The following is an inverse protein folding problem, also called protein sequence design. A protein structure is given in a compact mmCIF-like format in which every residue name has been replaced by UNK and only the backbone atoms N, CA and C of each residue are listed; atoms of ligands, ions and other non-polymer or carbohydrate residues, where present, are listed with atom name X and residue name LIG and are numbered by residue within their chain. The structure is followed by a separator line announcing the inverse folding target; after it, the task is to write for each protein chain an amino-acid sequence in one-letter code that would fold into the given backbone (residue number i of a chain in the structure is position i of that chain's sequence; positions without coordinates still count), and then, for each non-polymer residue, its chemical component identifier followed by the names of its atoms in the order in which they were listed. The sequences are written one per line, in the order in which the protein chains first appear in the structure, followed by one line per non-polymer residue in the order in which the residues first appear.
data_IF_512513677792
#
_entry.id   IF_512513677792
#
_cell.length_a   1.000
_cell.length_b   1.000
_cell.length_c   1.000
_cell.angle_alpha   90.00
_cell.angle_beta   90.00
_cell.angle_gamma   90.00
#
_symmetry.space_group_name_H-M   'P 1'
#
loop_
_entity.id
_entity.type
_entity.pdbx_description
1 polymer ?
#
# COMPACT_ATOMS: atom_id res chain seq x y z
N UNK A 1 -42.35 -26.89 -23.17
CA UNK A 1 -41.31 -27.30 -23.97
C UNK A 1 -40.47 -25.86 -24.12
N UNK A 2 -40.20 -25.04 -22.28
CA UNK A 2 -39.75 -23.80 -22.74
C UNK A 2 -38.18 -24.12 -23.35
N UNK A 3 -38.05 -22.90 -24.47
CA UNK A 3 -36.70 -22.76 -25.50
C UNK A 3 -36.06 -22.00 -24.14
N UNK A 4 -34.71 -22.60 -23.44
CA UNK A 4 -33.42 -22.16 -23.04
C UNK A 4 -32.88 -21.35 -23.71
N UNK A 5 -32.85 -20.05 -23.62
CA UNK A 5 -32.16 -19.12 -24.12
C UNK A 5 -30.32 -19.00 -23.51
N UNK A 6 -29.87 -19.57 -24.56
CA UNK A 6 -28.64 -19.60 -24.53
C UNK A 6 -27.60 -18.20 -24.35
N UNK A 7 -27.60 -17.96 -23.20
CA UNK A 7 -26.80 -16.60 -23.16
C UNK A 7 -25.18 -16.50 -23.50
N UNK A 8 -24.74 -16.13 -24.95
CA UNK A 8 -23.44 -16.09 -25.45
C UNK A 8 -22.68 -15.28 -25.20
N UNK A 9 -21.82 -15.12 -24.13
CA UNK A 9 -20.87 -14.68 -23.92
C UNK A 9 -19.42 -14.61 -24.52
N UNK A 10 -19.17 -13.48 -24.74
CA UNK A 10 -17.77 -13.51 -25.93
C UNK A 10 -16.66 -12.01 -24.92
N UNK A 11 -15.44 -12.98 -25.12
CA UNK A 11 -14.53 -11.55 -24.35
C UNK A 11 -13.16 -11.45 -25.44
N UNK A 12 -12.18 -10.43 -25.37
CA UNK A 12 -11.46 -10.00 -25.86
C UNK A 12 -10.02 -9.13 -25.10
N UNK A 13 -9.31 -10.04 -25.30
CA UNK A 13 -7.78 -9.78 -24.79
C UNK A 13 -6.96 -9.01 -25.89
N UNK A 14 -6.68 -7.66 -25.44
CA UNK A 14 -5.86 -7.16 -26.14
C UNK A 14 -4.64 -7.27 -25.34
N UNK A 15 -3.37 -7.88 -26.12
CA UNK A 15 -2.05 -7.68 -26.22
C UNK A 15 -1.39 -6.40 -26.18
N UNK A 16 -0.50 -5.36 -25.87
CA UNK A 16 0.24 -4.88 -26.72
C UNK A 16 1.32 -4.08 -25.95
N UNK A 17 2.70 -3.76 -26.47
CA UNK A 17 3.77 -3.49 -25.79
C UNK A 17 3.74 -1.81 -25.31
N UNK A 18 4.00 -1.51 -24.12
CA UNK A 18 4.69 -0.52 -23.81
C UNK A 18 6.04 -0.57 -23.63
N UNK A 19 6.60 0.70 -24.98
CA UNK A 19 7.70 0.76 -25.20
C UNK A 19 8.53 1.92 -24.77
N UNK A 20 9.90 2.15 -24.54
CA UNK A 20 10.82 3.19 -23.71
C UNK A 20 11.73 2.97 -24.49
N UNK A 21 12.74 3.91 -24.04
CA UNK A 21 13.96 3.82 -24.84
C UNK A 21 15.15 4.86 -23.79
N UNK A 22 15.78 4.10 -23.27
CA UNK A 22 17.30 4.94 -22.85
C UNK A 22 18.81 4.98 -23.46
N UNK A 23 19.05 5.80 -23.66
CA UNK A 23 20.76 5.92 -23.95
C UNK A 23 21.66 6.01 -22.78
N UNK A 24 22.33 5.24 -23.39
CA UNK A 24 23.54 5.25 -22.21
C UNK A 24 24.99 5.26 -23.12
N UNK A 25 25.95 6.12 -22.17
CA UNK A 25 26.83 6.78 -22.65
C UNK A 25 28.18 6.25 -21.59
N UNK A 26 29.43 5.71 -22.39
CA UNK A 26 30.29 5.49 -21.64
C UNK A 26 31.53 6.01 -22.12
N UNK A 27 32.07 7.38 -21.03
CA UNK A 27 33.39 7.82 -21.49
C UNK A 27 34.51 7.07 -20.30
N UNK A 28 35.70 6.99 -21.12
CA UNK A 28 36.85 6.45 -21.09
C UNK A 28 36.71 4.69 -21.45
N UNK A 29 36.08 4.46 -22.68
CA UNK A 29 36.35 3.07 -22.84
C UNK A 29 37.16 2.61 -23.01
N UNK A 30 39.09 3.08 -23.23
CA UNK A 30 40.19 2.85 -23.28
C UNK A 30 40.69 2.21 -21.95
N UNK A 31 40.27 2.88 -20.69
CA UNK A 31 40.22 2.45 -18.76
C UNK A 31 38.99 1.40 -18.82
N UNK A 32 37.90 1.10 -19.45
CA UNK A 32 37.36 0.05 -19.41
C UNK A 32 37.23 -1.32 -20.30
N UNK A 33 38.35 -1.12 -20.50
CA UNK A 33 38.89 -2.85 -21.39
C UNK A 33 40.02 -3.03 -20.38
N UNK A 34 40.06 -4.38 -20.42
CA UNK A 34 40.80 -5.16 -19.20
C UNK A 34 40.35 -5.14 -18.13
N UNK A 35 38.85 -5.47 -17.88
CA UNK A 35 38.43 -5.81 -16.79
C UNK A 35 38.27 -7.59 -16.69
N UNK A 36 38.24 -8.03 -17.34
CA UNK A 36 37.93 -9.55 -17.40
C UNK A 36 37.20 -9.78 -17.61
N UNK A 37 36.58 -11.01 -18.19
CA UNK A 37 35.44 -11.58 -18.64
C UNK A 37 34.39 -11.65 -17.90
N UNK A 38 33.34 -11.47 -18.11
CA UNK A 38 32.47 -11.27 -17.03
C UNK A 38 31.96 -10.00 -15.96
N UNK A 39 32.86 -9.40 -15.83
CA UNK A 39 32.61 -8.05 -15.52
C UNK A 39 32.01 -6.67 -16.37
N UNK A 40 31.25 -6.28 -15.92
CA UNK A 40 30.23 -5.12 -16.77
C UNK A 40 30.33 -4.01 -16.32
N UNK A 41 29.78 -3.09 -17.23
CA UNK A 41 29.83 -1.20 -16.53
C UNK A 41 27.95 -1.19 -16.60
N UNK A 42 27.72 -0.49 -16.04
CA UNK A 42 26.03 -0.25 -15.68
C UNK A 42 25.20 0.50 -15.95
N UNK A 43 24.77 0.76 -17.03
CA UNK A 43 23.95 2.25 -16.82
C UNK A 43 23.51 2.60 -15.94
N UNK A 44 23.03 3.38 -15.42
CA UNK A 44 21.80 4.07 -14.45
C UNK A 44 20.46 2.96 -14.96
N UNK A 45 19.55 3.07 -14.18
CA UNK A 45 18.35 2.76 -14.38
C UNK A 45 16.94 3.55 -15.03
N UNK A 46 16.13 2.85 -15.78
CA UNK A 46 15.14 3.56 -16.60
C UNK A 46 14.21 2.40 -16.92
N UNK A 47 13.09 3.53 -16.65
CA UNK A 47 11.55 2.87 -16.48
C UNK A 47 10.80 2.71 -17.37
N UNK A 48 10.12 1.62 -17.96
CA UNK A 48 9.65 0.85 -18.96
C UNK A 48 8.60 0.00 -18.85
N UNK A 49 7.29 0.46 -19.00
CA UNK A 49 6.27 -0.54 -18.42
C UNK A 49 5.42 -0.62 -17.23
N UNK A 50 6.46 0.01 -16.29
CA UNK A 50 6.41 0.11 -14.68
C UNK A 50 6.88 -0.94 -14.10
N UNK A 51 8.34 -1.11 -15.26
CA UNK A 51 9.27 -1.72 -14.37
C UNK A 51 10.60 -1.40 -14.79
N UNK A 52 11.46 -1.44 -13.79
CA UNK A 52 13.03 -0.91 -14.10
C UNK A 52 14.09 -1.93 -15.05
N UNK A 53 14.65 -1.08 -15.64
CA UNK A 53 15.84 -1.98 -16.34
C UNK A 53 17.02 -1.50 -16.46
N UNK A 54 18.24 -1.97 -16.82
CA UNK A 54 19.46 -1.46 -17.12
C UNK A 54 20.09 -1.80 -18.20
N UNK A 55 21.32 -1.35 -18.90
CA UNK A 55 21.94 -1.66 -19.87
C UNK A 55 23.33 -2.40 -19.34
N UNK A 56 23.60 -3.47 -19.63
CA UNK A 56 24.85 -3.90 -18.91
C UNK A 56 25.84 -4.15 -20.27
N UNK A 57 26.83 -3.77 -20.24
CA UNK A 57 28.32 -3.54 -21.34
C UNK A 57 29.34 -4.64 -20.72
N UNK A 58 29.97 -5.66 -21.42
CA UNK A 58 30.85 -6.31 -20.83
C UNK A 58 32.07 -5.65 -21.88
N UNK A 59 32.75 -5.15 -21.74
CA UNK A 59 34.18 -4.58 -22.68
C UNK A 59 34.94 -5.51 -22.92
N UNK A 60 34.82 -6.94 -22.04
CA UNK A 60 35.77 -7.94 -21.74
C UNK A 60 35.21 -9.44 -22.84
N UNK A 61 33.81 -9.14 -22.61
CA UNK A 61 32.60 -10.30 -23.21
C UNK A 61 32.53 -11.10 -21.74
N UNK A 62 31.07 -11.32 -21.47
CA UNK A 62 30.70 -11.94 -21.12
C UNK A 62 30.94 -13.37 -20.68
N UNK A 63 31.88 -14.32 -21.78
CA UNK A 63 31.93 -15.65 -21.65
C UNK A 63 33.65 -15.62 -21.53
N UNK A 64 33.95 -16.10 -20.82
CA UNK A 64 35.65 -15.99 -20.90
C UNK A 64 36.05 -17.20 -21.56
N UNK A 65 35.75 -18.11 -22.40
CA UNK A 65 35.36 -18.79 -23.55
C UNK A 65 35.98 -18.34 -25.10
N UNK A 66 35.12 -17.00 -25.22
CA UNK A 66 34.93 -16.22 -26.27
C UNK A 66 36.49 -15.83 -26.52
N UNK A 67 37.94 -15.71 -25.46
CA UNK A 67 39.19 -15.22 -25.66
C UNK A 67 38.96 -13.36 -25.25
N UNK A 68 38.26 -12.72 -25.04
CA UNK A 68 38.18 -11.65 -24.89
C UNK A 68 37.69 -10.87 -26.26
N UNK A 69 37.02 -11.80 -27.53
CA UNK A 69 37.21 -10.94 -28.52
C UNK A 69 36.50 -10.02 -28.72
N UNK A 70 35.03 -10.23 -28.37
CA UNK A 70 33.98 -9.80 -28.48
C UNK A 70 33.51 -8.83 -27.27
N UNK A 71 32.43 -7.78 -27.82
CA UNK A 71 31.86 -7.09 -26.46
C UNK A 71 30.45 -7.68 -26.35
N UNK A 72 30.28 -7.20 -24.99
CA UNK A 72 28.64 -8.13 -24.84
C UNK A 72 27.93 -7.27 -24.46
N UNK A 73 26.61 -7.17 -24.49
CA UNK A 73 25.87 -6.14 -24.34
C UNK A 73 24.17 -6.90 -23.90
N UNK A 74 23.76 -6.58 -22.86
CA UNK A 74 22.56 -7.03 -22.60
C UNK A 74 21.82 -6.14 -21.95
N UNK A 75 20.14 -6.13 -21.71
CA UNK A 75 19.10 -5.73 -20.98
C UNK A 75 19.12 -6.52 -19.74
N UNK A 76 18.69 -5.37 -18.74
CA UNK A 76 18.67 -6.52 -17.53
C UNK A 76 17.06 -6.19 -16.90
N UNK A 77 16.49 -6.73 -16.21
CA UNK A 77 15.28 -6.40 -14.87
C UNK A 77 15.94 -5.96 -14.14
N UNK A 78 15.73 -4.71 -13.38
CA UNK A 78 16.43 -4.12 -12.42
C UNK A 78 15.09 -3.98 -10.80
N UNK A 79 13.84 -4.05 -11.24
CA UNK A 79 12.85 -4.19 -10.31
C UNK A 79 12.57 -5.47 -9.76
N UNK A 80 12.17 -5.53 -8.84
CA UNK A 80 11.52 -6.97 -8.63
C UNK A 80 10.28 -7.16 -9.56
N UNK A 81 10.36 -8.46 -9.71
CA UNK A 81 9.31 -8.76 -10.99
C UNK A 81 9.29 -10.31 -10.92
N UNK A 82 8.09 -11.26 -11.27
CA UNK A 82 8.10 -12.32 -12.11
C UNK A 82 7.50 -12.14 -13.40
N UNK A 83 8.50 -13.22 -14.01
CA UNK A 83 7.52 -13.69 -15.69
C UNK A 83 7.49 -12.51 -16.42
N UNK A 84 7.87 -11.14 -16.21
CA UNK A 84 8.11 -10.22 -17.00
C UNK A 84 7.96 -10.31 -18.16
N UNK A 85 7.23 -10.13 -19.29
CA UNK A 85 7.70 -10.60 -20.74
C UNK A 85 7.72 -9.06 -21.57
N UNK A 86 8.88 -9.08 -22.33
CA UNK A 86 9.59 -8.22 -22.88
C UNK A 86 9.90 -8.40 -24.09
N UNK A 87 10.43 -7.20 -25.40
CA UNK A 87 11.14 -7.53 -26.71
C UNK A 87 11.68 -6.31 -26.35
N UNK A 88 13.27 -6.23 -27.16
CA UNK A 88 14.24 -5.26 -26.51
C UNK A 88 14.77 -5.24 -27.77
N UNK A 89 15.33 -3.83 -28.09
CA UNK A 89 16.41 -3.67 -29.18
C UNK A 89 17.70 -3.16 -28.81
N UNK A 90 18.86 -3.27 -29.09
CA UNK A 90 20.62 -2.96 -28.32
C UNK A 90 20.98 -2.71 -29.87
N UNK A 91 21.59 -1.30 -30.05
CA UNK A 91 22.07 -0.66 -30.84
C UNK A 91 23.01 0.16 -30.50
N UNK A 92 24.37 0.27 -31.36
CA UNK A 92 25.73 0.73 -30.63
C UNK A 92 25.22 2.04 -32.10
N UNK A 93 25.12 3.27 -31.58
CA UNK A 93 25.33 4.56 -32.36
C UNK A 93 26.57 4.67 -32.97
N UNK A 94 26.37 5.09 -34.14
CA UNK A 94 27.04 5.83 -35.47
C UNK A 94 27.65 7.26 -34.60
N UNK A 95 28.60 7.30 -34.49
CA UNK A 95 29.26 8.60 -34.20
C UNK A 95 30.10 9.65 -35.24
N UNK A 96 29.67 8.88 -36.24
CA UNK A 96 30.16 10.07 -38.03
C UNK A 96 29.44 10.98 -38.20
N UNK A 97 28.04 10.25 -37.93
CA UNK A 97 27.04 11.72 -38.31
C UNK A 97 25.94 10.59 -39.68
N UNK A 98 26.84 9.54 -39.84
CA UNK A 98 25.94 8.92 -41.09
C UNK A 98 24.99 7.98 -40.46
N UNK A 99 24.83 7.72 -39.53
CA UNK A 99 23.26 6.84 -39.69
C UNK A 99 23.45 5.89 -39.37
N UNK A 100 24.64 5.09 -39.36
CA UNK A 100 25.03 3.62 -39.73
C UNK A 100 24.86 2.78 -37.93
N UNK A 101 24.12 3.38 -37.87
CA UNK A 101 23.31 2.57 -36.34
C UNK A 101 23.55 0.92 -36.33
N UNK A 102 24.41 0.15 -35.44
CA UNK A 102 24.77 -1.59 -35.32
C UNK A 102 23.59 -1.72 -34.24
N UNK A 103 22.43 -2.37 -35.13
CA UNK A 103 21.09 -2.26 -34.47
C UNK A 103 21.17 -4.56 -34.53
N UNK A 104 20.81 -4.35 -33.21
CA UNK A 104 19.90 -5.86 -33.01
C UNK A 104 18.44 -5.79 -32.56
N UNK A 105 17.51 -5.91 -33.07
CA UNK A 105 15.97 -6.02 -32.75
C UNK A 105 15.11 -7.37 -32.66
N UNK A 106 14.55 -6.97 -31.56
CA UNK A 106 13.37 -8.29 -31.56
C UNK A 106 11.90 -7.92 -31.82
N UNK A 107 11.75 -6.48 -32.10
CA UNK A 107 10.82 -5.70 -32.45
C UNK A 107 9.84 -6.24 -33.41
N UNK A 108 10.90 -6.81 -34.67
CA UNK A 108 10.75 -7.16 -36.33
C UNK A 108 10.61 -9.17 -36.24
N UNK A 109 10.86 -10.15 -34.91
CA UNK A 109 10.91 -10.99 -34.72
C UNK A 109 9.83 -11.50 -34.04
N UNK A 110 8.73 -10.37 -33.56
CA UNK A 110 7.89 -11.10 -32.25
C UNK A 110 6.90 -12.16 -32.90
N UNK A 111 6.38 -11.85 -34.11
CA UNK A 111 5.53 -13.48 -34.79
C UNK A 111 6.17 -14.48 -34.60
N UNK A 112 7.23 -14.90 -34.69
CA UNK A 112 8.56 -15.64 -34.90
C UNK A 112 9.10 -16.25 -33.79
N UNK A 113 9.05 -16.14 -32.52
CA UNK A 113 9.87 -16.41 -31.64
C UNK A 113 9.21 -16.06 -30.30
N UNK A 114 8.10 -14.90 -30.36
CA UNK A 114 7.25 -14.06 -28.93
C UNK A 114 8.31 -13.12 -28.54
N UNK A 115 7.88 -12.69 -26.95
CA UNK A 115 8.67 -12.18 -26.80
C UNK A 115 9.64 -12.27 -25.49
N UNK A 116 10.67 -12.55 -24.87
CA UNK A 116 11.39 -13.01 -23.60
C UNK A 116 11.07 -12.91 -22.18
N UNK A 117 11.07 -14.14 -21.59
CA UNK A 117 10.32 -14.09 -20.34
C UNK A 117 11.50 -13.72 -19.54
N UNK A 118 11.64 -12.36 -18.51
CA UNK A 118 12.37 -12.07 -17.24
C UNK A 118 11.84 -12.37 -16.14
N UNK A 119 12.30 -13.72 -15.66
CA UNK A 119 11.74 -14.30 -14.39
C UNK A 119 11.22 -13.41 -13.22
N UNK A 120 13.32 -12.73 -12.58
CA UNK A 120 13.45 -12.19 -11.39
C UNK A 120 14.15 -10.75 -11.54
N UNK A 121 14.74 -10.67 -10.58
CA UNK A 121 15.25 -9.29 -10.64
C UNK A 121 16.70 -9.66 -11.04
N UNK A 122 17.53 -9.22 -11.71
CA UNK A 122 19.04 -9.46 -12.52
C UNK A 122 19.24 -10.21 -13.61
N UNK A 123 18.08 -11.02 -13.88
CA UNK A 123 17.32 -11.74 -15.29
C UNK A 123 17.29 -10.96 -16.50
N UNK A 124 18.31 -11.23 -17.36
CA UNK A 124 19.07 -10.34 -18.27
C UNK A 124 18.77 -10.89 -19.50
N UNK A 125 18.51 -10.26 -21.07
CA UNK A 125 18.81 -11.16 -22.47
C UNK A 125 19.72 -9.60 -23.15
N UNK A 126 19.98 -10.21 -24.06
CA UNK A 126 21.12 -10.34 -24.88
C UNK A 126 22.28 -10.94 -25.51
N UNK A 127 23.24 -10.13 -26.41
CA UNK A 127 23.77 -11.22 -27.13
C UNK A 127 25.75 -11.20 -26.24
N UNK A 128 25.78 -12.08 -26.30
CA UNK A 128 27.42 -12.38 -25.71
C UNK A 128 27.87 -11.92 -26.78
N UNK A 129 28.02 -12.24 -28.11
CA UNK A 129 29.18 -11.46 -29.15
C UNK A 129 28.02 -10.51 -30.00
N UNK A 130 28.28 -9.56 -29.33
CA UNK A 130 27.56 -8.23 -30.19
C UNK A 130 28.21 -7.37 -31.22
N UNK A 131 29.17 -7.64 -30.77
CA UNK A 131 30.22 -6.73 -31.90
C UNK A 131 31.85 -7.16 -31.25
N UNK A 132 32.53 -7.33 -32.89
CA UNK A 132 33.82 -7.49 -32.70
C UNK A 132 34.70 -6.57 -31.87
N UNK A 133 35.90 -7.06 -30.90
CA UNK A 133 36.30 -5.63 -30.08
C UNK A 133 36.88 -5.22 -31.10
N UNK A 134 38.00 -5.65 -31.59
CA UNK A 134 39.27 -5.15 -32.75
C UNK A 134 38.41 -4.40 -33.87
N UNK A 135 37.17 -4.69 -34.18
CA UNK A 135 36.24 -4.17 -34.95
C UNK A 135 35.54 -2.43 -34.69
N UNK A 136 34.91 -3.12 -33.28
CA UNK A 136 34.96 -1.83 -32.31
C UNK A 136 35.83 -0.07 -32.03
N UNK A 137 37.19 -0.79 -31.93
CA UNK A 137 37.83 -0.08 -31.44
C UNK A 137 38.68 0.64 -33.12
N UNK A 138 38.54 -0.06 -33.95
CA UNK A 138 38.63 1.17 -35.17
C UNK A 138 37.13 1.33 -35.81
N UNK A 139 36.31 1.56 -35.53
CA UNK A 139 35.06 2.03 -36.09
C UNK A 139 34.62 3.56 -35.80
N UNK A 140 33.74 3.87 -36.53
CA UNK A 140 32.97 5.01 -35.68
C UNK A 140 32.35 5.39 -34.99
N UNK A 141 32.04 4.02 -34.41
CA UNK A 141 31.48 3.74 -33.12
C UNK A 141 31.92 4.25 -32.00
N UNK A 142 33.02 4.56 -31.84
CA UNK A 142 33.88 4.44 -30.72
C UNK A 142 34.70 5.86 -31.08
N UNK A 143 34.23 7.07 -30.15
CA UNK A 143 34.37 8.19 -30.71
C UNK A 143 35.44 9.17 -29.31
N UNK A 144 36.41 9.72 -29.52
CA UNK A 144 36.62 10.38 -28.28
C UNK A 144 36.37 9.30 -26.80
N UNK A 145 37.14 8.24 -27.28
CA UNK A 145 36.91 7.40 -26.14
C UNK A 145 35.94 7.60 -25.86
N UNK A 146 35.05 7.82 -26.53
CA UNK A 146 33.33 6.92 -26.08
C UNK A 146 32.63 6.95 -26.49
N UNK A 147 31.57 5.44 -25.99
CA UNK A 147 30.73 4.45 -26.41
C UNK A 147 29.46 5.39 -26.10
N UNK A 148 28.77 5.24 -27.20
CA UNK A 148 27.30 5.11 -26.98
C UNK A 148 26.34 4.43 -27.60
N UNK A 149 25.60 4.09 -26.62
CA UNK A 149 24.68 2.71 -26.74
C UNK A 149 23.14 3.21 -26.53
N UNK A 150 22.00 2.59 -27.00
CA UNK A 150 20.64 2.89 -27.20
C UNK A 150 20.05 1.45 -26.75
N UNK A 151 19.07 1.57 -25.82
CA UNK A 151 17.99 0.29 -26.12
C UNK A 151 16.84 0.86 -25.92
N UNK A 152 16.28 0.04 -26.18
CA UNK A 152 14.39 0.33 -26.71
C UNK A 152 14.05 -1.25 -25.90
N UNK A 153 13.35 -0.86 -25.10
CA UNK A 153 12.13 -2.03 -24.19
C UNK A 153 11.16 -1.86 -24.35
N UNK A 154 10.31 -3.21 -25.06
CA UNK A 154 9.01 -3.15 -25.15
C UNK A 154 8.08 -4.02 -24.21
N UNK A 155 7.60 -3.60 -23.37
CA UNK A 155 6.78 -4.83 -22.02
C UNK A 155 5.75 -5.13 -22.30
N UNK A 156 5.49 -6.07 -22.40
CA UNK A 156 3.85 -6.89 -22.95
C UNK A 156 3.16 -6.49 -21.90
N UNK A 157 2.04 -6.00 -22.02
CA UNK A 157 0.75 -6.00 -20.94
C UNK A 157 0.03 -6.65 -21.89
N UNK A 158 -1.11 -7.13 -21.29
CA UNK A 158 -2.49 -7.78 -21.43
C UNK A 158 -3.48 -7.31 -20.53
N UNK A 159 -4.29 -6.65 -21.28
CA UNK A 159 -5.45 -6.35 -20.86
C UNK A 159 -6.72 -6.98 -21.29
N UNK A 160 -7.99 -7.30 -20.92
CA UNK A 160 -9.26 -7.61 -21.13
C UNK A 160 -10.07 -6.03 -21.44
N UNK A 161 -10.56 -6.33 -22.88
CA UNK A 161 -11.47 -5.45 -23.22
C UNK A 161 -12.77 -5.70 -22.86
N UNK A 162 -12.74 -4.77 -21.52
CA UNK A 162 -14.24 -4.38 -21.32
C UNK A 162 -15.28 -3.88 -22.57
N UNK A 163 -16.21 -4.72 -23.22
CA UNK A 163 -17.11 -3.93 -23.98
C UNK A 163 -17.46 -2.76 -23.54
N UNK A 164 -17.49 -1.80 -24.01
CA UNK A 164 -17.90 -0.60 -23.73
C UNK A 164 -19.34 -0.14 -24.05
N UNK A 165 -19.77 -0.56 -22.40
CA UNK A 165 -21.21 -0.22 -22.17
C UNK A 165 -21.72 0.93 -22.97
N UNK A 166 -22.15 1.11 -23.46
CA UNK A 166 -23.17 2.49 -23.72
C UNK A 166 -23.97 2.71 -22.72
N UNK A 167 -23.65 3.36 -21.70
CA UNK A 167 -24.48 3.85 -20.18
C UNK A 167 -24.70 5.25 -20.35
N UNK A 168 -25.89 5.15 -20.16
CA UNK A 168 -26.78 6.52 -19.63
C UNK A 168 -26.04 7.20 -18.38
N UNK A 169 -25.24 8.22 -18.46
CA UNK A 169 -24.37 8.98 -17.45
C UNK A 169 -25.52 9.20 -16.51
N UNK A 170 -26.27 8.11 -15.25
CA UNK A 170 -26.99 8.47 -14.28
C UNK A 170 -26.27 9.32 -13.04
N UNK A 171 -26.80 11.13 -12.76
CA UNK A 171 -26.17 11.67 -11.91
C UNK A 171 -25.99 11.29 -10.78
N UNK A 172 -25.53 10.88 -9.55
CA UNK A 172 -24.93 10.86 -8.16
C UNK A 172 -26.80 10.80 -7.16
N UNK A 173 -26.78 9.69 -6.22
CA UNK A 173 -28.23 10.32 -5.41
C UNK A 173 -27.89 12.10 -4.96
N UNK A 174 -29.07 12.74 -5.43
CA UNK A 174 -29.17 13.93 -4.59
C UNK A 174 -29.90 14.02 -2.89
N UNK A 175 -30.44 12.87 -2.63
CA UNK A 175 -31.38 12.99 -1.25
C UNK A 175 -30.88 13.64 -0.11
N UNK A 176 -29.50 13.06 0.48
CA UNK A 176 -28.74 13.99 1.33
C UNK A 176 -28.77 14.91 1.20
N UNK A 177 -28.40 15.94 0.14
CA UNK A 177 -28.28 17.73 0.17
C UNK A 177 -29.85 17.93 0.32
N UNK A 178 -30.83 17.09 -0.81
CA UNK A 178 -32.35 17.38 -0.01
C UNK A 178 -32.71 17.64 1.15
N UNK A 179 -32.47 16.62 1.90
CA UNK A 179 -32.68 16.17 3.56
C UNK A 179 -31.94 17.58 4.23
N UNK A 180 -30.68 17.44 3.56
CA UNK A 180 -30.17 18.98 4.56
C UNK A 180 -30.22 20.11 4.40
N UNK A 181 -30.93 20.65 3.06
CA UNK A 181 -31.79 21.45 3.05
C UNK A 181 -32.43 21.75 3.39
N UNK A 182 -33.66 20.65 4.72
CA UNK A 182 -34.81 20.21 5.06
C UNK A 182 -33.89 21.16 6.77
N UNK A 183 -32.76 20.32 7.36
CA UNK A 183 -32.43 21.32 8.29
C UNK A 183 -32.02 22.14 8.29
N UNK A 184 -31.14 22.84 7.22
CA UNK A 184 -31.09 24.23 6.93
C UNK A 184 -32.05 25.44 7.08
N UNK A 185 -33.16 24.84 6.28
CA UNK A 185 -34.61 25.92 6.40
C UNK A 185 -34.92 25.98 7.57
N UNK A 186 -35.30 24.76 8.04
CA UNK A 186 -36.16 24.42 9.48
C UNK A 186 -37.54 23.83 8.90
N UNK A 187 -37.96 23.98 7.90
CA UNK A 187 -39.07 23.62 6.89
C UNK A 187 -39.63 22.72 7.57
N UNK A 188 -40.96 22.83 8.75
CA UNK A 188 -41.75 21.75 9.26
C UNK A 188 -41.18 20.92 10.02
N UNK A 189 -39.93 21.46 10.76
CA UNK A 189 -39.19 20.87 12.44
C UNK A 189 -40.50 21.00 13.09
N UNK A 190 -40.44 19.82 14.13
CA UNK A 190 -41.22 19.42 14.48
C UNK A 190 -40.95 18.95 16.65
N UNK A 191 -39.22 19.22 16.18
CA UNK A 191 -38.55 19.86 17.76
C UNK A 191 -37.14 20.73 17.71
N UNK A 192 -37.26 20.83 19.11
CA UNK A 192 -36.38 22.25 18.71
C UNK A 192 -35.25 20.56 19.96
N UNK A 193 -34.03 21.66 20.01
CA UNK A 193 -32.77 20.94 20.84
C UNK A 193 -32.25 22.58 20.97
N UNK A 194 -31.84 22.28 22.65
CA UNK A 194 -31.14 23.45 23.22
C UNK A 194 -29.61 22.67 23.89
N UNK A 195 -28.76 23.64 23.14
CA UNK A 195 -27.11 22.61 23.24
C UNK A 195 -26.73 23.79 23.76
N UNK A 196 -26.31 23.83 24.88
CA UNK A 196 -25.85 25.26 25.37
C UNK A 196 -26.30 26.76 25.77
N UNK A 197 -25.90 27.41 24.35
CA UNK A 197 -26.49 28.71 23.89
C UNK A 197 -27.19 28.72 23.06
N UNK A 198 -27.08 27.69 22.35
CA UNK A 198 -27.19 27.47 20.43
C UNK A 198 -28.59 26.94 20.44
N UNK A 199 -29.67 27.00 19.69
CA UNK A 199 -31.06 26.17 19.80
C UNK A 199 -31.05 25.77 17.74
N UNK A 200 -31.49 24.21 17.70
CA UNK A 200 -31.11 23.51 16.91
C UNK A 200 -32.44 22.85 16.49
N UNK A 201 -33.22 23.37 15.06
CA UNK A 201 -34.44 22.88 14.83
C UNK A 201 -34.56 21.41 13.83
N UNK A 202 -35.13 20.32 14.29
CA UNK A 202 -35.00 19.31 13.74
C UNK A 202 -36.16 18.85 13.00
N UNK A 203 -36.49 17.34 12.88
CA UNK A 203 -37.11 16.77 12.47
C UNK A 203 -36.86 15.24 12.90
N UNK A 204 -38.01 14.97 13.95
CA UNK A 204 -38.14 13.67 14.72
C UNK A 204 -38.23 12.33 14.08
N UNK A 205 -39.14 12.43 12.66
CA UNK A 205 -39.16 10.92 11.91
C UNK A 205 -37.59 10.84 11.46
N UNK A 206 -36.99 11.76 11.00
CA UNK A 206 -35.44 12.15 10.13
C UNK A 206 -34.69 10.81 11.76
N UNK A 207 -34.23 12.12 12.39
CA UNK A 207 -33.51 11.65 13.73
C UNK A 207 -34.34 9.91 14.08
N UNK A 208 -35.11 9.58 14.23
CA UNK A 208 -35.72 8.64 14.60
C UNK A 208 -35.14 7.31 13.83
N UNK A 209 -35.56 7.97 12.32
CA UNK A 209 -35.09 6.65 11.30
C UNK A 209 -33.21 6.57 11.25
N UNK A 210 -32.25 7.37 11.89
CA UNK A 210 -30.90 7.60 11.94
C UNK A 210 -30.67 7.12 12.92
N UNK A 211 -30.88 7.33 14.35
CA UNK A 211 -31.06 6.61 15.59
C UNK A 211 -31.61 5.97 15.96
N UNK A 212 -30.87 4.94 16.91
CA UNK A 212 -32.01 3.91 17.71
C UNK A 212 -32.39 5.39 19.21
N UNK A 213 -31.89 5.43 19.75
CA UNK A 213 -32.01 6.59 20.64
C UNK A 213 -32.84 7.34 20.60
N UNK A 214 -32.79 8.40 19.47
CA UNK A 214 -33.88 8.93 18.95
C UNK A 214 -35.13 8.54 18.98
N UNK A 215 -35.08 7.51 18.67
CA UNK A 215 -36.40 6.73 17.82
C UNK A 215 -37.14 6.50 19.08
N UNK A 216 -36.25 5.70 20.34
CA UNK A 216 -36.85 5.47 21.25
C UNK A 216 -37.10 6.75 22.31
N UNK A 217 -36.58 7.72 21.97
CA UNK A 217 -36.88 8.73 22.85
C UNK A 217 -38.03 9.35 22.54
N UNK A 218 -38.32 10.05 20.99
CA UNK A 218 -39.54 9.64 20.74
C UNK A 218 -40.81 8.53 20.24
N UNK A 219 -40.44 8.25 19.84
CA UNK A 219 -41.59 6.72 19.84
C UNK A 219 -41.27 5.30 20.60
N UNK A 220 -40.42 5.23 21.35
CA UNK A 220 -40.17 3.90 22.16
C UNK A 220 -41.32 3.47 23.09
N UNK A 221 -41.39 3.04 23.91
CA UNK A 221 -42.36 2.81 25.18
C UNK A 221 -43.18 3.57 26.45
N UNK A 222 -41.61 4.69 26.46
CA UNK A 222 -41.32 5.50 27.40
C UNK A 222 -41.09 6.68 26.59
N UNK A 223 -41.16 6.49 25.18
CA UNK A 223 -41.00 8.11 24.61
C UNK A 223 -42.37 9.14 24.25
N UNK A 224 -41.80 10.29 24.43
CA UNK A 224 -42.82 11.24 23.66
C UNK A 224 -42.70 12.01 22.69
N UNK A 225 -44.16 11.48 22.08
CA UNK A 225 -44.29 11.70 20.93
C UNK A 225 -44.70 13.34 20.88
N UNK A 226 -45.55 14.07 21.77
CA UNK A 226 -45.64 15.27 21.64
C UNK A 226 -44.66 16.24 22.30
N UNK A 227 -42.98 15.48 22.59
CA UNK A 227 -42.58 16.68 23.16
C UNK A 227 -42.00 17.52 22.07
N UNK A 228 -42.05 18.84 22.05
CA UNK A 228 -41.72 19.63 21.06
C UNK A 228 -40.19 20.82 21.62
N UNK A 229 -39.37 20.19 22.54
CA UNK A 229 -38.31 20.93 23.26
C UNK A 229 -37.22 19.95 24.07
N UNK A 230 -35.97 19.65 23.48
CA UNK A 230 -35.14 18.85 24.87
C UNK A 230 -33.56 19.61 24.85
N UNK A 231 -33.61 19.33 25.91
CA UNK A 231 -31.82 19.90 26.50
C UNK A 231 -30.85 18.52 25.98
N UNK A 232 -30.17 19.29 25.52
CA UNK A 232 -29.00 18.67 25.02
C UNK A 232 -27.55 18.45 26.31
N UNK A 233 -27.25 17.66 27.18
CA UNK A 233 -26.64 17.98 27.84
C UNK A 233 -25.11 17.35 27.94
N UNK A 234 -23.73 17.28 27.74
CA UNK A 234 -22.57 17.09 27.81
C UNK A 234 -22.26 16.66 26.24
N UNK A 235 -22.56 17.71 25.55
CA UNK A 235 -22.36 17.55 24.14
C UNK A 235 -22.35 18.97 23.47
N UNK A 236 -20.91 19.35 22.84
CA UNK A 236 -20.36 20.81 22.79
C UNK A 236 -21.81 21.23 21.39
N UNK A 237 -22.08 22.66 21.19
CA UNK A 237 -23.06 22.85 20.20
C UNK A 237 -22.11 22.58 18.50
N UNK A 238 -20.71 22.71 18.24
CA UNK A 238 -20.21 22.31 16.85
C UNK A 238 -20.15 20.66 17.06
N UNK A 239 -20.13 20.06 17.81
CA UNK A 239 -20.42 18.58 17.39
C UNK A 239 -21.72 18.38 17.88
N UNK A 240 -22.47 18.48 18.41
CA UNK A 240 -23.95 18.30 18.13
C UNK A 240 -24.71 18.95 16.41
N UNK A 241 -24.30 19.86 16.49
CA UNK A 241 -24.22 20.56 14.72
C UNK A 241 -23.52 19.60 13.68
N UNK A 242 -22.88 19.14 14.16
CA UNK A 242 -21.84 17.60 13.34
C UNK A 242 -22.82 16.39 13.13
N UNK A 243 -23.15 16.35 14.25
CA UNK A 243 -23.99 14.78 14.23
C UNK A 243 -25.25 15.35 13.69
N UNK A 244 -25.66 16.33 13.56
CA UNK A 244 -26.88 16.70 13.08
C UNK A 244 -27.03 16.49 11.30
N UNK A 245 -25.89 17.23 11.00
CA UNK A 245 -25.63 16.92 9.70
C UNK A 245 -25.34 15.73 9.41
N UNK A 246 -24.85 15.06 10.00
CA UNK A 246 -24.63 13.76 9.24
C UNK A 246 -26.11 12.81 9.52
N UNK A 247 -26.57 13.23 10.25
CA UNK A 247 -28.14 12.12 10.17
C UNK A 247 -28.83 12.37 8.82
N UNK A 248 -28.65 13.51 8.36
CA UNK A 248 -29.23 14.16 7.46
C UNK A 248 -28.82 13.99 5.95
N UNK A 249 -27.38 14.28 6.09
CA UNK A 249 -26.82 14.27 4.74
C UNK A 249 -25.84 12.54 4.65
N UNK A 250 -25.53 11.71 5.53
CA UNK A 250 -24.52 10.58 5.56
C UNK A 250 -23.22 11.23 5.39
N UNK A 251 -22.83 12.29 5.29
CA UNK A 251 -21.69 12.88 4.87
C UNK A 251 -20.74 13.10 6.19
N UNK A 252 -19.59 12.71 6.42
CA UNK A 252 -19.03 13.26 7.57
C UNK A 252 -18.17 15.04 7.20
N UNK A 253 -19.31 15.42 8.78
CA UNK A 253 -18.58 16.91 8.90
C UNK A 253 -16.87 17.12 8.22
N UNK A 254 -17.28 18.52 7.59
CA UNK A 254 -15.99 18.98 7.75
C UNK A 254 -15.72 20.46 8.61
N UNK A 255 -15.10 20.08 9.73
CA UNK A 255 -15.24 20.96 10.81
C UNK A 255 -14.39 22.43 10.60
N UNK A 256 -13.62 22.32 9.19
CA UNK A 256 -12.04 23.33 9.38
C UNK A 256 -13.74 24.66 8.71
N UNK A 257 -14.63 23.98 7.67
CA UNK A 257 -15.90 25.05 7.02
C UNK A 257 -16.53 25.22 8.34
N UNK A 258 -16.72 24.52 9.38
CA UNK A 258 -18.00 24.86 10.30
C UNK A 258 -17.48 25.65 11.44
N UNK A 259 -16.15 25.76 11.52
CA UNK A 259 -15.31 26.78 12.83
C UNK A 259 -14.56 27.48 12.46
N UNK A 260 -14.81 29.18 12.17
CA UNK A 260 -13.67 30.10 12.07
C UNK A 260 -12.58 30.04 12.39
N UNK A 261 -11.28 29.50 11.54
CA UNK A 261 -9.91 29.19 12.39
C UNK A 261 -9.77 28.29 13.49
N UNK A 262 -10.00 27.14 13.10
CA UNK A 262 -9.03 26.26 14.14
C UNK A 262 -8.29 25.08 13.73
N UNK A 263 -7.38 25.89 14.58
CA UNK A 263 -6.38 24.74 14.93
C UNK A 263 -5.95 23.69 14.57
N UNK A 264 -5.07 22.26 14.19
CA UNK A 264 -5.43 20.97 13.72
C UNK A 264 -5.60 20.13 15.34
N UNK A 265 -5.07 20.53 16.32
CA UNK A 265 -5.52 20.12 17.44
C UNK A 265 -6.88 20.10 18.02
N UNK A 266 -7.43 21.45 17.65
CA UNK A 266 -9.18 21.52 18.16
C UNK A 266 -9.95 20.41 17.60
N UNK A 267 -9.58 20.56 15.81
CA UNK A 267 -10.65 19.29 15.03
C UNK A 267 -9.82 18.29 15.63
N UNK A 268 -9.03 17.90 16.03
CA UNK A 268 -9.11 16.46 16.38
C UNK A 268 -9.86 16.30 17.49
N UNK A 269 -9.80 17.00 19.03
CA UNK A 269 -10.52 17.13 19.86
C UNK A 269 -12.07 16.93 19.48
N UNK A 270 -12.25 17.59 18.55
CA UNK A 270 -13.81 17.85 18.33
C UNK A 270 -13.83 16.43 17.08
N UNK A 271 -13.16 15.61 16.74
CA UNK A 271 -13.76 14.70 16.41
C UNK A 271 -13.72 13.17 17.32
N UNK A 272 -13.15 13.40 18.41
CA UNK A 272 -12.99 12.61 19.59
C UNK A 272 -14.30 12.93 20.38
N UNK A 273 -14.62 13.94 20.58
CA UNK A 273 -16.06 14.67 21.00
C UNK A 273 -17.09 13.74 19.79
N UNK A 274 -17.04 13.83 18.83
CA UNK A 274 -17.94 13.23 18.07
C UNK A 274 -18.23 11.88 18.02
N UNK A 275 -17.03 11.33 18.41
CA UNK A 275 -17.03 9.51 18.15
C UNK A 275 -17.96 9.56 19.39
N UNK A 276 -17.59 10.04 20.63
CA UNK A 276 -18.51 9.68 21.84
C UNK A 276 -19.66 10.32 21.68
N UNK A 277 -20.38 11.05 21.15
CA UNK A 277 -21.39 11.37 20.55
C UNK A 277 -22.38 10.34 19.90
N UNK A 278 -21.25 10.15 19.10
CA UNK A 278 -21.53 9.00 17.77
C UNK A 278 -21.79 7.60 18.48
N UNK A 279 -21.41 7.17 19.32
CA UNK A 279 -21.75 6.02 20.21
C UNK A 279 -23.04 6.28 21.17
N UNK A 280 -22.93 7.56 22.02
CA UNK A 280 -24.14 7.48 22.72
C UNK A 280 -25.59 7.48 22.04
N UNK A 281 -25.69 7.80 20.74
CA UNK A 281 -26.63 8.14 19.67
C UNK A 281 -26.93 6.86 19.34
N UNK A 282 -25.45 6.09 18.72
CA UNK A 282 -25.96 4.87 18.52
C UNK A 282 -26.21 4.81 16.60
N UNK A 283 -25.03 6.00 16.43
CA UNK A 283 -24.71 6.11 14.75
C UNK A 283 -22.96 5.67 14.65
N UNK A 284 -23.57 4.23 14.57
CA UNK A 284 -22.58 3.35 14.49
C UNK A 284 -21.57 3.67 13.08
N UNK A 285 -21.63 4.07 11.61
CA UNK A 285 -21.29 4.54 10.28
C UNK A 285 -20.22 5.50 11.11
N UNK A 286 -20.83 6.65 11.58
CA UNK A 286 -20.10 7.80 12.03
C UNK A 286 -19.50 7.35 13.51
N UNK A 287 -18.96 6.68 13.78
CA UNK A 287 -18.38 5.99 15.15
C UNK A 287 -17.20 5.26 13.78
N UNK A 288 -17.35 4.57 13.22
CA UNK A 288 -16.17 4.14 12.11
C UNK A 288 -15.72 5.49 11.48
N UNK A 289 -16.45 6.28 10.89
CA UNK A 289 -15.83 7.49 10.45
C UNK A 289 -15.21 8.33 10.90
N UNK A 290 -15.44 8.86 12.96
CA UNK A 290 -14.57 9.24 13.43
C UNK A 290 -12.87 8.10 13.94
N UNK A 291 -13.39 6.80 13.82
CA UNK A 291 -12.05 6.03 14.03
C UNK A 291 -11.30 6.47 12.79
N UNK A 292 -11.67 6.45 11.54
CA UNK A 292 -10.68 6.07 10.99
C UNK A 292 -9.86 7.66 10.45
N UNK A 293 -11.01 8.65 10.76
CA UNK A 293 -10.28 10.22 11.05
C UNK A 293 -9.11 10.54 12.10
N UNK A 294 -9.60 9.60 12.68
CA UNK A 294 -8.29 9.78 14.54
C UNK A 294 -7.28 8.92 13.95
N UNK A 295 -7.33 7.92 13.42
CA UNK A 295 -6.35 7.09 12.84
C UNK A 295 -5.66 7.44 12.18
N UNK A 296 -6.11 8.65 11.35
CA UNK A 296 -5.17 9.38 10.39
C UNK A 296 -4.37 10.76 10.61
N UNK A 297 -4.86 11.22 12.21
CA UNK A 297 -4.25 12.38 12.83
C UNK A 297 -3.42 12.16 14.21
N UNK A 298 -3.31 11.21 14.12
CA UNK A 298 -2.91 10.51 15.73
C UNK A 298 -1.53 11.24 16.06
N UNK A 299 -0.84 11.67 16.57
CA UNK A 299 -0.01 12.35 16.87
C UNK A 299 0.73 11.77 18.45
N UNK A 300 2.15 11.92 18.95
CA UNK A 300 2.34 11.64 20.15
C UNK A 300 1.96 11.97 21.36
N UNK A 301 1.52 13.38 20.72
CA UNK A 301 0.53 14.28 21.76
C UNK A 301 -0.89 13.69 22.25
N UNK A 302 -1.55 13.34 21.29
CA UNK A 302 -2.79 12.86 21.15
C UNK A 302 -3.26 10.87 20.80
N UNK A 303 -2.00 10.87 20.90
CA UNK A 303 -2.02 8.88 21.08
C UNK A 303 -2.78 8.45 22.27
N UNK A 304 -2.40 9.24 23.28
CA UNK A 304 -2.85 8.40 24.42
C UNK A 304 -4.73 8.50 25.06
N UNK A 305 -4.67 9.88 24.76
CA UNK A 305 -5.92 10.22 24.94
C UNK A 305 -7.01 9.61 23.74
N UNK A 306 -6.43 9.39 22.43
CA UNK A 306 -7.25 8.76 21.25
C UNK A 306 -7.37 6.92 22.15
N UNK A 307 -6.56 6.24 22.78
CA UNK A 307 -6.33 4.69 23.65
C UNK A 307 -7.59 4.84 24.14
N UNK A 308 -7.36 6.19 25.35
CA UNK A 308 -8.74 6.17 26.43
C UNK A 308 -9.89 5.99 26.13
N UNK A 309 -9.90 7.09 24.83
CA UNK A 309 -11.32 7.23 24.23
C UNK A 309 -11.60 5.80 23.74
N UNK A 310 -10.44 4.95 22.87
CA UNK A 310 -11.27 3.68 21.71
C UNK A 310 -11.25 2.70 22.45
N UNK A 311 -10.71 2.45 24.05
CA UNK A 311 -11.12 1.69 25.20
C UNK A 311 -12.44 2.05 25.68
N UNK A 312 -13.14 2.73 26.24
CA UNK A 312 -14.49 3.55 26.76
C UNK A 312 -15.33 3.25 25.77
N UNK A 313 -15.02 3.51 24.36
CA UNK A 313 -16.05 3.67 23.06
C UNK A 313 -16.13 1.94 22.70
N UNK A 314 -14.92 1.37 22.58
CA UNK A 314 -15.01 -0.38 22.68
C UNK A 314 -14.88 -0.44 20.94
N UNK A 315 -14.12 0.67 20.94
CA UNK A 315 -13.52 0.72 19.72
C UNK A 315 -12.07 -0.19 19.23
N UNK A 316 -12.25 -1.30 19.42
CA UNK A 316 -10.78 -2.36 19.01
C UNK A 316 -9.79 -2.27 17.97
N UNK A 317 -10.81 -1.72 16.68
CA UNK A 317 -9.47 -1.38 15.86
C UNK A 317 -8.52 -0.06 16.31
N UNK A 318 -9.11 0.80 16.12
CA UNK A 318 -8.44 1.98 16.37
C UNK A 318 -7.62 1.80 17.95
N UNK A 319 -7.91 1.50 18.81
CA UNK A 319 -7.36 1.01 19.78
C UNK A 319 -5.76 0.32 19.72
N UNK A 320 -6.18 -0.89 18.53
CA UNK A 320 -4.55 -1.48 17.69
C UNK A 320 -3.87 -0.72 17.03
N UNK A 321 -4.52 -0.17 16.45
CA UNK A 321 -3.35 1.05 16.15
C UNK A 321 -2.90 2.20 16.34
N UNK A 322 -3.36 2.58 17.49
CA UNK A 322 -2.96 3.42 18.53
C UNK A 322 -1.38 2.92 19.73
N UNK A 323 -1.96 1.44 20.06
CA UNK A 323 -1.28 1.10 20.53
C UNK A 323 0.32 0.74 20.22
N UNK A 324 0.10 0.26 18.14
CA UNK A 324 1.25 0.00 17.54
C UNK A 324 1.83 1.20 17.14
N UNK A 325 1.40 2.43 17.08
CA UNK A 325 1.55 3.88 16.61
C UNK A 325 2.88 4.30 18.33
N UNK A 326 1.91 4.17 19.52
CA UNK A 326 3.01 4.39 21.05
C UNK A 326 3.81 3.28 20.85
N UNK A 327 3.85 2.13 20.97
CA UNK A 327 5.06 1.45 20.77
C UNK A 327 6.05 1.71 19.76
N UNK A 328 5.89 2.17 18.86
CA UNK A 328 6.92 2.30 17.78
C UNK A 328 8.34 3.23 18.63
N UNK A 329 9.72 2.46 18.19
CA UNK A 329 10.67 2.94 19.14
C UNK A 329 10.91 4.67 18.40
N UNK A 330 10.05 5.39 17.43
CA UNK A 330 10.28 6.69 16.91
C UNK A 330 9.47 7.92 18.04
N UNK A 331 8.59 6.79 18.25
CA UNK A 331 7.78 7.81 19.09
C UNK A 331 7.25 7.70 20.39
N UNK A 332 7.85 6.73 21.05
CA UNK A 332 7.75 5.98 22.14
C UNK A 332 8.39 6.94 23.28
N UNK A 333 9.62 7.31 23.09
CA UNK A 333 10.36 8.55 24.02
C UNK A 333 9.48 9.84 24.10
N UNK A 334 8.43 9.88 23.07
CA UNK A 334 7.70 11.19 23.01
C UNK A 334 6.58 11.02 23.64
N UNK A 335 5.70 9.80 23.68
CA UNK A 335 4.65 9.36 24.32
C UNK A 335 4.81 9.45 25.96
N UNK A 336 6.49 8.77 26.26
CA UNK A 336 6.34 8.36 27.71
C UNK A 336 6.39 9.83 28.53
N UNK A 337 6.63 10.97 27.83
CA UNK A 337 7.30 12.13 28.24
C UNK A 337 5.57 13.11 28.34
N UNK A 338 4.35 12.67 27.87
CA UNK A 338 3.39 13.32 28.08
C UNK A 338 2.46 13.70 29.34
N UNK A 339 2.17 14.60 29.72
CA UNK A 339 0.92 14.28 30.87
C UNK A 339 0.28 13.46 30.77
N UNK A 340 -0.36 12.99 29.69
CA UNK A 340 -1.53 12.60 29.70
C UNK A 340 -1.25 11.04 29.87
N UNK A 341 0.47 10.62 29.48
CA UNK A 341 0.50 8.95 30.11
C UNK A 341 0.89 9.04 31.58
N UNK A 342 0.92 10.13 32.21
CA UNK A 342 1.00 10.65 33.21
C UNK A 342 -0.83 9.41 34.07
N UNK A 343 -1.47 10.84 33.71
CA UNK A 343 -2.90 10.03 34.32
C UNK A 343 -3.40 8.88 33.36
N UNK A 344 -2.85 8.42 32.15
CA UNK A 344 -3.51 7.09 32.07
C UNK A 344 -2.37 5.95 33.16
N UNK A 345 -1.89 6.52 33.67
CA UNK A 345 -0.93 5.18 34.33
C UNK A 345 -1.91 4.94 35.65
N UNK A 346 -2.58 6.09 35.79
CA UNK A 346 -3.37 6.18 37.38
C UNK A 346 -5.15 5.76 37.57
N UNK A 347 -5.56 6.35 36.02
CA UNK A 347 -6.68 5.96 35.61
C UNK A 347 -6.97 4.50 34.92
N UNK A 348 -6.00 3.97 34.22
CA UNK A 348 -6.34 2.51 33.58
C UNK A 348 -4.76 1.64 33.67
N UNK A 349 -4.28 1.08 34.49
CA UNK A 349 -3.40 0.17 34.56
C UNK A 349 -3.41 -1.37 33.09
N UNK A 350 -4.74 -1.86 32.87
CA UNK A 350 -4.73 -2.60 31.90
C UNK A 350 -4.26 -1.50 30.34
N UNK A 351 -4.31 -0.68 30.04
CA UNK A 351 -3.73 -0.24 28.79
C UNK A 351 -2.40 -0.16 29.00
N UNK A 352 -1.76 0.65 30.34
CA UNK A 352 -0.56 0.07 30.05
C UNK A 352 0.41 -1.23 29.74
N UNK A 353 -0.56 -2.11 30.28
CA UNK A 353 0.00 -3.71 30.14
C UNK A 353 0.05 -3.99 29.04
N UNK A 354 -1.04 -3.38 28.21
CA UNK A 354 -1.11 -3.43 26.87
C UNK A 354 -0.44 -2.98 25.98
N UNK A 355 0.38 -1.86 25.92
CA UNK A 355 1.39 -0.46 25.53
C UNK A 355 2.33 -2.10 25.60
N UNK A 356 2.47 -2.13 26.82
CA UNK A 356 4.04 -3.03 27.00
C UNK A 356 4.21 -4.23 26.08
N UNK A 357 3.01 -4.98 25.82
CA UNK A 357 2.70 -5.85 25.23
C UNK A 357 3.30 -5.77 23.55
N UNK A 358 2.44 -4.92 23.17
CA UNK A 358 2.85 -4.19 22.10
C UNK A 358 4.18 -4.11 21.86
N UNK A 359 4.61 -3.53 22.77
CA UNK A 359 6.06 -3.04 22.70
C UNK A 359 7.32 -4.15 22.64
N UNK A 360 6.69 -5.48 23.22
CA UNK A 360 7.10 -6.53 22.78
C UNK A 360 7.35 -7.30 22.08
N UNK A 361 6.27 -6.96 21.14
CA UNK A 361 5.68 -7.72 20.06
C UNK A 361 6.33 -6.60 18.74
N UNK A 362 6.83 -5.75 18.89
CA UNK A 362 7.37 -4.89 18.61
C UNK A 362 8.62 -4.76 17.96
N UNK A 363 9.44 -5.51 18.81
CA UNK A 363 10.51 -5.51 19.46
C UNK A 363 10.72 -7.02 18.50
N UNK A 364 10.18 -7.72 18.26
CA UNK A 364 10.34 -9.57 18.07
C UNK A 364 10.13 -9.21 16.51
N UNK A 365 9.30 -8.39 15.89
CA UNK A 365 9.55 -7.75 14.09
C UNK A 365 10.38 -7.83 13.94
N UNK A 366 11.46 -6.69 14.50
CA UNK A 366 12.01 -6.24 13.87
C UNK A 366 13.54 -6.86 14.05
N UNK A 367 13.39 -7.93 14.98
CA UNK A 367 14.84 -8.91 14.92
C UNK A 367 14.63 -10.29 14.55
N UNK A 368 14.46 -10.65 13.04
CA UNK A 368 14.64 -11.86 12.27
C UNK A 368 15.97 -12.84 12.67
N UNK A 369 16.51 -13.02 13.82
CA UNK A 369 17.21 -13.79 14.29
C UNK A 369 17.56 -13.94 15.49
N UNK A 370 17.00 -15.49 15.67
CA UNK A 370 17.14 -16.42 16.76
C UNK A 370 16.61 -17.67 17.15
N UNK A 371 15.96 -18.26 16.29
CA UNK A 371 15.74 -19.67 16.45
C UNK A 371 16.29 -20.72 15.64
N UNK A 372 17.77 -21.10 15.74
CA UNK A 372 18.34 -21.79 15.84
C UNK A 372 18.71 -22.74 16.91
N UNK A 373 17.65 -23.95 17.03
CA UNK A 373 17.06 -25.07 17.75
C UNK A 373 19.09 -25.25 18.82
N UNK A 374 18.43 -25.36 19.83
CA UNK A 374 19.01 -26.25 20.83
C UNK A 374 18.34 -26.92 22.42
N UNK A 375 17.82 -28.12 21.68
CA UNK A 375 17.07 -28.79 22.47
C UNK A 375 17.92 -29.71 22.83
N UNK A 376 18.98 -29.68 24.04
CA UNK A 376 19.12 -30.79 24.32
C UNK A 376 19.20 -30.65 26.31
N UNK A 377 18.43 -31.79 26.37
CA UNK A 377 18.22 -31.76 27.55
C UNK A 377 18.35 -33.56 28.06
N UNK A 378 19.29 -33.89 28.68
CA UNK A 378 19.55 -34.75 29.25
C UNK A 378 18.22 -35.54 29.69
N UNK A 379 18.21 -37.05 30.03
CA UNK A 379 17.79 -38.51 30.93
C UNK A 379 18.17 -39.34 30.74
N UNK A 380 19.10 -38.86 32.21
CA UNK A 380 19.74 -39.90 32.81
C UNK A 380 18.60 -41.01 33.17
N UNK A 381 18.86 -42.40 32.42
CA UNK A 381 18.00 -43.20 33.72
C UNK A 381 18.97 -44.60 33.25
N UNK A 382 19.66 -44.89 34.60
CA UNK A 382 20.71 -45.66 35.19
C UNK A 382 20.30 -46.96 35.75
N UNK A 383 20.75 -48.05 35.48
CA UNK A 383 21.01 -49.27 35.76
C UNK A 383 20.25 -51.24 35.06
N UNK A 384 21.59 -52.07 34.85
CA UNK A 384 21.51 -53.13 34.78
C UNK A 384 21.21 -53.90 33.82
N UNK A 385 22.69 -55.26 33.50
CA UNK A 385 22.21 -56.26 33.01
C UNK A 385 22.23 -57.11 31.85
N UNK A 386 22.91 -57.60 30.59
CA UNK A 386 22.61 -58.93 30.01
C UNK A 386 23.15 -58.73 28.75
N UNK A 387 24.75 -59.54 29.02
CA UNK A 387 25.00 -60.26 28.51
C UNK A 387 25.23 -61.09 26.93
N UNK A 388 26.57 -60.83 25.88
CA UNK A 388 26.77 -61.12 24.90
C UNK A 388 26.04 -62.13 24.06
N UNK A 389 26.02 -62.10 22.75
CA UNK A 389 25.86 -63.77 21.97
C UNK A 389 26.65 -63.00 20.56
N UNK A 390 27.63 -63.12 20.20
CA UNK A 390 28.40 -63.21 18.71
C UNK A 390 27.28 -64.12 17.92
N UNK A 391 27.26 -63.01 16.87
CA UNK A 391 26.45 -63.87 15.83
C UNK A 391 26.91 -63.00 14.54
N UNK A 392 28.08 -63.39 14.11
CA UNK A 392 28.70 -63.30 13.02
C UNK A 392 28.11 -64.01 12.00
N UNK A 393 27.25 -63.50 10.69
CA UNK A 393 26.81 -64.30 9.41
C UNK A 393 26.58 -63.36 8.57
N UNK A 394 27.73 -62.85 7.23
CA UNK A 394 27.85 -62.36 6.27
C UNK A 394 26.54 -61.74 5.34
N UNK A 395 26.69 -60.83 4.58
CA UNK A 395 26.59 -60.58 3.06
C UNK A 395 25.76 -61.12 2.24
N UNK A 396 24.92 -59.77 1.87
CA UNK A 396 24.66 -60.05 0.12
C UNK A 396 24.19 -58.50 -0.07
N UNK A 397 25.28 -57.75 -1.25
CA UNK A 397 25.51 -57.86 -2.41
C UNK A 397 24.19 -58.21 -3.28
N UNK A 398 23.88 -57.07 -4.29
CA UNK A 398 24.66 -55.90 -5.13
C UNK A 398 24.02 -54.83 -5.24
#
# INVERSE_FOLDING_TARGET
MGKELIANSRSRSVCETVNGSHQFTIKGYSLAKGMSAGKFISSDVFDVGGHQWAIYFYPDGKNPEDNSMYVSVFVALASEGTDVRALFELTLVDQSGKGKDKVHSHFDRAMDSGPYTLKYRGSMWGYKRFFRRTSLETSDFLKDDCLVMKCTVGVVRSRIEKQRQLTISVPPSDLGHCLEGLLKSGMGSDIIFEVDDETFKAHKLILAARSPVFKAQFFGLIGDPDIDKIVVQDVEPPVFKAMLLFMYSDVFPDFHEMTESVSMSTATNLVQHLLAAADQYGLERLKLLCEAKLCKQVTSDTVVSTIALAEQYHCSHLKSVCLKFAAAPENLCAVLQTEEFGHLKQACPTLLTDILATVAEVDDDQNPVRQKRNSSSNIGLNIFDGVDSSGRRMRRRL
#
